data_IF_789898599874
#
_entry.id   IF_789898599874
#
_cell.length_a   1.000
_cell.length_b   1.000
_cell.length_c   1.000
_cell.angle_alpha   90.00
_cell.angle_beta   90.00
_cell.angle_gamma   90.00
#
_symmetry.space_group_name_H-M   'P 1'
#
loop_
_entity.id
_entity.type
_entity.pdbx_description
1 polymer ?
#
# COMPACT_ATOMS: atom_id res chain seq x y z
N UNK A 1 -14.48 6.62 -16.28
CA UNK A 1 -14.55 7.32 -14.78
C UNK A 1 -13.55 7.95 -14.69
N UNK A 2 -13.68 9.46 -14.72
CA UNK A 2 -11.89 10.04 -14.59
C UNK A 2 -11.15 9.91 -13.16
N UNK A 3 -10.12 9.72 -12.83
CA UNK A 3 -9.28 9.97 -11.51
C UNK A 3 -8.48 10.44 -12.06
N UNK A 4 -8.52 11.61 -12.05
CA UNK A 4 -7.33 13.05 -12.02
C UNK A 4 -6.74 13.20 -10.84
N UNK A 5 -5.54 13.58 -11.02
CA UNK A 5 -4.60 13.64 -9.86
C UNK A 5 -5.26 14.30 -8.77
N UNK A 6 -5.85 14.33 -7.51
CA UNK A 6 -6.43 14.75 -6.62
C UNK A 6 -7.45 14.87 -6.11
N UNK A 7 -8.60 14.32 -7.56
CA UNK A 7 -9.62 14.21 -7.05
C UNK A 7 -10.55 12.81 -6.44
N UNK A 8 -10.82 12.75 -5.87
CA UNK A 8 -11.93 11.03 -5.02
C UNK A 8 -11.17 10.11 -5.62
N UNK A 9 -11.13 9.35 -5.07
CA UNK A 9 -10.61 7.52 -5.95
C UNK A 9 -12.02 7.42 -5.91
N UNK A 10 -11.93 6.89 -6.80
CA UNK A 10 -13.40 6.02 -7.29
C UNK A 10 -13.95 4.97 -8.08
N UNK A 11 -12.39 4.59 -7.98
CA UNK A 11 -11.71 3.31 -9.16
C UNK A 11 -12.70 2.12 -8.22
N UNK A 12 -12.16 2.21 -7.57
CA UNK A 12 -12.43 0.82 -6.43
C UNK A 12 -13.75 1.41 -4.99
N UNK A 13 -14.55 1.04 -4.62
CA UNK A 13 -15.21 1.41 -3.10
C UNK A 13 -14.16 0.95 -2.24
N UNK A 14 -13.59 1.75 -1.62
CA UNK A 14 -12.50 1.76 -0.39
C UNK A 14 -13.25 2.30 0.84
N UNK A 15 -13.10 1.82 2.20
CA UNK A 15 -13.19 1.83 3.67
C UNK A 15 -13.09 3.59 3.90
N UNK A 16 -11.82 3.66 3.82
CA UNK A 16 -11.25 5.10 3.63
C UNK A 16 -11.34 5.99 2.64
N UNK A 17 -12.26 7.07 2.33
CA UNK A 17 -11.84 8.02 1.17
C UNK A 17 -10.85 8.05 0.83
N UNK A 18 -10.06 8.10 -0.16
CA UNK A 18 -8.65 8.54 -0.84
C UNK A 18 -9.03 9.79 -1.93
N UNK A 19 -8.07 10.08 -2.44
CA UNK A 19 -7.43 11.21 -3.41
C UNK A 19 -6.47 10.40 -4.18
N UNK A 20 -6.97 10.16 -5.90
CA UNK A 20 -6.19 10.09 -6.55
C UNK A 20 -5.01 10.15 -7.44
N UNK A 21 -3.77 9.69 -7.05
CA UNK A 21 -2.76 10.10 -7.91
C UNK A 21 -2.44 9.45 -8.89
N UNK A 22 -1.15 9.54 -10.15
CA UNK A 22 -0.74 9.01 -11.16
C UNK A 22 -1.97 7.67 -11.84
N UNK A 23 -3.25 8.12 -11.98
CA UNK A 23 -4.08 7.75 -12.68
C UNK A 23 -4.52 8.40 -13.55
N UNK A 24 -3.44 8.47 -15.00
CA UNK A 24 -2.97 8.66 -15.68
C UNK A 24 -4.04 8.33 -16.89
N UNK A 25 -4.24 9.15 -18.07
CA UNK A 25 -4.85 8.96 -19.14
C UNK A 25 -4.29 9.64 -20.40
N UNK A 26 -4.17 8.90 -21.30
CA UNK A 26 -3.32 9.40 -22.80
C UNK A 26 -4.58 10.90 -23.17
N UNK A 27 -5.81 10.97 -23.30
CA UNK A 27 -6.39 11.97 -23.09
C UNK A 27 -5.97 13.35 -22.82
N UNK A 28 -5.35 13.28 -21.37
CA UNK A 28 -5.06 14.21 -20.07
C UNK A 28 -3.59 14.91 -20.73
N UNK A 29 -2.57 13.68 -21.40
CA UNK A 29 -0.96 13.91 -20.86
C UNK A 29 -0.85 13.33 -19.72
N UNK A 30 0.61 13.97 -19.79
CA UNK A 30 1.63 13.08 -18.21
C UNK A 30 1.32 14.72 -17.73
N UNK A 31 1.28 14.81 -16.36
CA UNK A 31 1.57 16.16 -15.47
C UNK A 31 3.05 16.06 -15.42
N UNK A 32 3.38 17.41 -15.23
CA UNK A 32 5.03 17.65 -15.60
C UNK A 32 5.96 16.94 -16.28
N UNK A 33 5.41 16.43 -18.00
CA UNK A 33 6.01 16.39 -18.92
C UNK A 33 6.60 17.20 -19.73
N UNK A 34 8.31 16.70 -19.73
CA UNK A 34 9.10 18.32 -20.28
C UNK A 34 9.28 19.35 -18.71
N UNK A 35 9.29 18.72 -18.09
CA UNK A 35 9.50 19.75 -16.85
C UNK A 35 11.53 18.79 -16.13
N UNK A 36 11.53 19.31 -15.47
CA UNK A 36 12.63 18.86 -14.55
C UNK A 36 12.75 18.06 -13.79
N UNK A 37 12.88 16.71 -14.22
CA UNK A 37 12.77 15.14 -12.77
C UNK A 37 12.70 15.89 -11.66
N UNK A 38 11.64 14.69 -11.09
CA UNK A 38 11.38 14.89 -9.52
C UNK A 38 12.83 14.81 -9.10
N UNK A 39 13.39 15.40 -8.01
CA UNK A 39 14.54 15.47 -7.29
C UNK A 39 14.68 14.16 -6.39
N UNK A 40 16.14 13.59 -6.82
CA UNK A 40 15.80 12.31 -6.26
C UNK A 40 15.81 11.84 -4.80
N UNK A 41 15.66 12.69 -3.80
CA UNK A 41 15.40 12.73 -2.25
C UNK A 41 14.01 12.28 -2.21
N UNK A 42 12.92 13.00 -3.33
CA UNK A 42 11.47 13.13 -3.18
C UNK A 42 11.63 11.63 -3.92
N UNK A 43 11.87 11.25 -5.04
CA UNK A 43 11.77 9.57 -5.95
C UNK A 43 12.07 8.80 -5.05
N UNK A 44 13.21 9.09 -4.08
CA UNK A 44 13.77 8.14 -2.96
C UNK A 44 12.41 7.81 -2.00
N UNK A 45 11.63 8.79 -1.42
CA UNK A 45 10.82 8.31 -1.20
C UNK A 45 9.48 8.10 -1.69
N UNK A 46 9.29 8.66 -2.46
CA UNK A 46 8.37 7.61 -3.40
C UNK A 46 8.46 6.07 -3.39
N UNK A 47 9.69 5.66 -4.13
CA UNK A 47 9.80 4.45 -3.84
C UNK A 47 9.68 3.39 -2.95
N UNK A 48 10.38 4.73 -1.58
CA UNK A 48 10.54 3.77 0.06
C UNK A 48 8.43 3.95 0.58
N UNK A 49 7.89 4.69 -0.37
CA UNK A 49 6.50 4.88 0.11
C UNK A 49 5.65 3.58 -0.39
N UNK A 50 5.99 3.18 -1.63
CA UNK A 50 5.63 2.54 -2.49
C UNK A 50 6.05 1.20 -2.37
N UNK A 51 5.95 0.53 -0.94
CA UNK A 51 6.57 -0.49 -0.46
C UNK A 51 5.95 -1.80 -0.64
N UNK A 52 4.68 -1.59 -0.71
CA UNK A 52 4.17 -2.73 -0.56
C UNK A 52 2.71 -2.32 -1.34
N UNK A 53 1.98 -3.48 -2.43
CA UNK A 53 0.59 -3.40 -2.67
C UNK A 53 -0.08 -3.45 -1.97
N UNK A 54 -1.25 -2.87 -2.00
CA UNK A 54 -2.13 -2.70 -0.93
C UNK A 54 -3.71 -3.75 -1.62
N UNK A 55 -3.48 -3.64 -2.78
CA UNK A 55 -4.41 -4.18 -3.68
C UNK A 55 -4.48 -4.85 -4.86
N UNK A 56 -4.15 -6.33 -5.13
CA UNK A 56 -3.75 -6.82 -6.37
C UNK A 56 -5.62 -6.85 -7.19
N UNK A 57 -5.26 -7.23 -8.35
CA UNK A 57 -6.18 -7.52 -9.19
C UNK A 57 -5.78 -8.86 -10.40
N UNK A 58 -6.67 -9.66 -10.72
CA UNK A 58 -6.50 -10.47 -11.80
C UNK A 58 -6.16 -9.83 -13.20
N UNK A 59 -6.61 -8.55 -13.42
CA UNK A 59 -6.12 -7.94 -15.03
C UNK A 59 -4.68 -7.16 -14.48
N UNK A 60 -4.02 -6.74 -15.97
CA UNK A 60 -3.29 -6.28 -15.95
C UNK A 60 -3.46 -4.78 -16.60
N UNK A 61 -2.96 -3.60 -16.22
CA UNK A 61 -3.48 -2.64 -16.90
C UNK A 61 -2.08 -1.92 -17.54
N UNK A 62 -1.94 -2.07 -19.11
CA UNK A 62 -1.00 -1.72 -20.19
C UNK A 62 -0.51 0.32 -20.23
N UNK A 63 0.74 0.54 -19.71
CA UNK A 63 0.86 2.02 -19.88
C UNK A 63 1.04 2.48 -21.68
N UNK A 64 -0.07 3.29 -21.54
CA UNK A 64 -0.23 3.81 -22.77
C UNK A 64 0.60 4.74 -23.30
N UNK A 65 1.60 5.22 -21.96
CA UNK A 65 2.57 6.01 -23.28
C UNK A 65 3.85 5.50 -23.30
N UNK A 66 4.07 4.14 -23.38
CA UNK A 66 5.32 3.85 -23.75
C UNK A 66 5.01 3.57 -25.03
N UNK A 67 5.94 3.70 -26.40
CA UNK A 67 6.08 3.98 -27.92
C UNK A 67 7.04 2.54 -27.97
N UNK A 68 6.78 1.68 -28.14
CA UNK A 68 7.26 0.37 -28.22
C UNK A 68 6.99 -0.98 -27.60
N UNK A 69 7.51 -2.30 -28.24
CA UNK A 69 7.27 -4.06 -28.20
C UNK A 69 7.45 -4.42 -25.91
N UNK A 70 8.34 -3.00 -25.65
CA UNK A 70 8.89 -3.46 -24.12
C UNK A 70 7.76 -2.57 -23.48
N UNK A 71 6.11 -2.64 -23.26
CA UNK A 71 5.38 -1.78 -22.49
C UNK A 71 5.63 -2.31 -20.96
N UNK A 72 5.06 -1.45 -20.32
CA UNK A 72 5.06 -1.57 -18.82
C UNK A 72 3.32 -2.38 -18.35
N UNK A 73 3.42 -3.28 -17.46
CA UNK A 73 2.01 -3.63 -17.04
C UNK A 73 2.17 -3.66 -15.40
N UNK A 74 1.11 -3.08 -14.81
CA UNK A 74 0.49 -3.02 -13.47
C UNK A 74 -0.59 -3.84 -13.20
N UNK A 75 -0.98 -4.43 -11.99
CA UNK A 75 -2.55 -4.94 -11.80
C UNK A 75 -2.04 -4.75 -10.08
N UNK A 76 -1.96 -3.34 -9.80
CA UNK A 76 -2.75 -3.38 -8.54
C UNK A 76 -2.16 -2.00 -7.92
N UNK A 77 -2.65 -1.50 -6.74
CA UNK A 77 -2.43 -0.36 -6.08
C UNK A 77 -1.42 -0.19 -4.74
N UNK A 78 -1.00 1.45 -4.61
CA UNK A 78 -0.44 1.77 -3.58
C UNK A 78 -1.30 2.66 -2.71
N UNK A 79 -1.78 2.36 -1.66
CA UNK A 79 -2.34 2.84 -0.71
C UNK A 79 -1.44 4.10 0.39
N UNK A 80 -1.03 5.20 0.92
CA UNK A 80 -0.33 6.40 1.31
C UNK A 80 -1.44 7.02 2.33
N UNK A 81 -1.16 6.44 3.70
CA UNK A 81 -1.79 7.18 4.74
C UNK A 81 -0.88 8.08 5.60
N UNK A 82 -1.01 8.97 5.82
CA UNK A 82 -0.51 10.98 6.39
C UNK A 82 -0.89 10.60 7.89
N UNK A 83 -0.09 11.73 8.45
CA UNK A 83 -0.32 11.97 10.04
C UNK A 83 -1.52 13.09 9.68
N UNK A 84 -1.59 13.87 9.06
CA UNK A 84 -2.86 14.86 9.01
C UNK A 84 -3.85 14.07 8.44
N UNK A 85 -4.26 12.63 8.29
CA UNK A 85 -5.39 12.07 8.13
C UNK A 85 -5.38 11.84 6.69
N UNK A 86 -4.41 12.26 5.92
CA UNK A 86 -4.79 12.34 4.11
C UNK A 86 -4.54 11.27 3.85
N UNK A 87 -4.80 10.38 2.99
CA UNK A 87 -4.91 9.32 2.13
C UNK A 87 -5.07 9.42 0.50
N UNK A 88 -4.38 8.66 -0.25
CA UNK A 88 -3.97 8.38 -1.29
C UNK A 88 -3.79 6.90 -2.11
N UNK A 89 -4.84 6.89 -3.08
CA UNK A 89 -4.58 5.64 -3.89
C UNK A 89 -3.46 6.24 -5.13
N UNK A 90 -2.31 5.50 -5.59
CA UNK A 90 -1.79 5.13 -6.74
C UNK A 90 -2.11 3.75 -7.67
N UNK A 91 -2.00 3.86 -8.67
CA UNK A 91 -1.58 2.58 -9.34
C UNK A 91 -0.24 2.03 -9.10
N UNK A 92 0.11 0.80 -9.55
CA UNK A 92 1.58 0.31 -9.60
C UNK A 92 2.09 1.10 -10.22
N UNK A 93 1.94 1.44 -11.38
CA UNK A 93 2.92 2.33 -12.66
C UNK A 93 3.13 3.58 -11.94
N UNK A 94 2.84 4.10 -10.97
CA UNK A 94 3.41 5.42 -10.45
C UNK A 94 4.68 6.00 -10.71
N UNK A 95 5.36 4.34 -9.82
CA UNK A 95 6.66 4.82 -10.16
C UNK A 95 7.46 4.58 -11.28
N UNK A 96 7.02 3.59 -12.46
CA UNK A 96 7.62 3.93 -13.73
C UNK A 96 6.80 5.44 -14.77
N UNK A 97 5.80 5.74 -14.34
CA UNK A 97 5.53 6.81 -14.48
C UNK A 97 6.64 7.97 -14.53
N UNK A 98 6.86 8.13 -13.29
CA UNK A 98 7.67 9.34 -13.09
C UNK A 98 9.36 8.67 -13.40
N UNK A 99 9.59 7.67 -13.30
CA UNK A 99 11.10 6.98 -14.14
C UNK A 99 10.92 7.55 -15.41
N UNK A 100 9.88 7.05 -16.48
CA UNK A 100 9.94 6.69 -17.91
C UNK A 100 9.10 7.53 -18.38
N UNK A 101 8.32 8.59 -18.34
CA UNK A 101 7.34 9.10 -18.59
C UNK A 101 7.41 10.43 -18.12
N UNK A 102 8.06 11.29 -17.29
CA UNK A 102 8.19 12.64 -16.44
C UNK A 102 6.89 12.79 -15.81
N UNK A 103 6.61 12.48 -15.15
CA UNK A 103 5.24 12.87 -14.08
C UNK A 103 5.72 12.76 -13.09
N UNK A 104 5.32 13.91 -12.54
CA UNK A 104 5.69 15.06 -11.50
C UNK A 104 4.47 14.72 -10.83
N UNK A 105 4.40 13.95 -9.69
CA UNK A 105 3.17 13.93 -8.42
C UNK A 105 2.86 15.65 -8.22
N UNK A 106 1.68 16.09 -7.82
CA UNK A 106 1.10 16.64 -7.41
C UNK A 106 2.05 17.35 -6.01
N UNK A 107 2.28 18.78 -5.87
CA UNK A 107 3.20 19.15 -4.85
C UNK A 107 2.75 19.00 -3.31
N UNK A 108 1.33 19.09 -3.52
CA UNK A 108 -0.04 18.77 -2.19
C UNK A 108 0.71 17.22 -1.60
N UNK A 109 0.66 16.81 -2.34
CA UNK A 109 1.27 15.06 -2.22
C UNK A 109 2.85 14.67 -1.91
N UNK A 110 3.46 15.59 -3.07
CA UNK A 110 4.87 15.66 -2.53
C UNK A 110 5.43 16.23 -1.07
N UNK A 111 4.62 17.24 -0.58
CA UNK A 111 4.72 18.18 0.57
C UNK A 111 4.95 16.89 2.19
N UNK A 112 3.68 16.49 1.67
CA UNK A 112 2.88 15.31 2.76
C UNK A 112 4.10 14.19 2.96
N UNK A 113 4.52 13.30 1.49
CA UNK A 113 5.93 12.46 1.46
C UNK A 113 6.91 12.71 1.99
N UNK A 114 7.20 14.13 2.14
CA UNK A 114 8.69 14.74 2.65
C UNK A 114 8.18 14.91 4.18
N UNK A 115 7.27 15.30 4.68
CA UNK A 115 6.57 15.36 6.03
C UNK A 115 6.15 14.16 6.75
N UNK A 116 6.15 12.49 6.02
CA UNK A 116 5.80 11.61 6.34
C UNK A 116 6.27 11.32 7.73
N UNK A 117 5.91 10.86 8.62
CA UNK A 117 6.11 9.90 10.06
C UNK A 117 5.58 8.83 10.51
N UNK A 118 5.90 8.03 11.76
CA UNK A 118 4.71 7.06 11.74
C UNK A 118 3.67 7.34 12.09
N UNK A 119 2.21 6.29 11.69
CA UNK A 119 1.38 7.05 11.87
C UNK A 119 0.92 6.25 13.67
N UNK A 120 0.29 7.03 14.39
CA UNK A 120 -0.69 6.78 16.06
C UNK A 120 -1.93 6.60 15.38
N UNK A 121 -2.42 5.11 16.20
CA UNK A 121 -3.37 4.61 16.21
C UNK A 121 -4.74 5.88 15.74
N UNK A 122 -5.24 5.65 14.75
CA UNK A 122 -7.06 6.66 14.88
C UNK A 122 -8.10 5.46 14.25
N UNK A 123 -9.09 6.49 13.84
CA UNK A 123 -9.96 6.20 12.90
C UNK A 123 -10.09 5.11 12.04
N UNK A 124 -8.97 5.16 11.26
CA UNK A 124 -8.90 4.41 9.63
C UNK A 124 -8.16 3.14 10.36
N UNK A 125 -7.30 2.99 11.29
CA UNK A 125 -6.80 1.85 11.84
C UNK A 125 -8.20 0.96 12.07
N UNK A 126 -8.91 1.76 13.31
CA UNK A 126 -10.40 1.46 14.01
C UNK A 126 -10.85 0.46 13.00
N UNK A 127 -11.35 0.99 11.47
CA UNK A 127 -12.31 0.75 10.61
C UNK A 127 -11.50 -0.15 10.13
N UNK A 128 -10.30 0.00 10.03
CA UNK A 128 -9.57 -1.50 8.66
C UNK A 128 -9.77 -2.29 9.65
N UNK A 129 -9.51 -2.51 10.63
CA UNK A 129 -9.77 -3.87 12.14
C UNK A 129 -10.90 -3.81 12.10
N UNK A 130 -12.01 -2.98 12.31
CA UNK A 130 -13.33 -3.49 12.60
C UNK A 130 -13.88 -4.25 11.17
N UNK A 131 -13.78 -4.20 10.17
CA UNK A 131 -13.99 -5.03 9.09
C UNK A 131 -12.83 -6.78 9.00
N UNK A 132 -11.83 -6.31 9.10
CA UNK A 132 -11.01 -7.46 8.80
C UNK A 132 -11.34 -8.18 10.10
N UNK A 133 -12.23 -8.03 11.10
CA UNK A 133 -12.72 -8.91 12.33
C UNK A 133 -13.74 -8.99 12.23
N UNK A 134 -14.67 -8.67 11.48
CA UNK A 134 -16.27 -8.62 10.98
C UNK A 134 -16.02 -10.05 10.10
N UNK A 135 -16.53 -11.23 10.91
CA UNK A 135 -17.20 -12.51 10.24
C UNK A 135 -18.10 -12.50 9.15
N UNK A 136 -18.91 -11.33 9.31
CA UNK A 136 -20.13 -11.28 8.55
C UNK A 136 -20.10 -10.26 7.41
N UNK A 137 -18.53 -9.98 7.24
CA UNK A 137 -18.49 -8.89 5.84
C UNK A 137 -17.80 -10.20 4.41
N UNK A 138 -17.67 -9.57 3.73
CA UNK A 138 -17.48 -10.38 2.63
C UNK A 138 -15.97 -10.26 2.47
N UNK A 139 -15.41 -11.79 2.77
CA UNK A 139 -13.94 -12.11 2.26
C UNK A 139 -13.15 -11.13 1.77
N UNK A 140 -13.40 -10.88 0.33
CA UNK A 140 -12.59 -9.82 -0.15
C UNK A 140 -12.59 -8.28 0.31
N UNK A 141 -13.60 -7.97 0.87
CA UNK A 141 -13.08 -6.80 1.86
C UNK A 141 -12.08 -6.68 2.85
N UNK A 142 -12.56 -8.15 3.89
CA UNK A 142 -11.50 -8.34 5.09
C UNK A 142 -10.26 -8.75 4.17
N UNK A 143 -10.01 -9.61 3.18
CA UNK A 143 -8.70 -9.77 2.81
C UNK A 143 -8.00 -7.75 2.63
N UNK A 144 -8.79 -6.99 1.52
CA UNK A 144 -8.51 -6.19 1.14
C UNK A 144 -7.70 -4.59 1.93
N UNK A 145 -8.19 -5.06 3.47
CA UNK A 145 -7.78 -4.17 4.56
C UNK A 145 -6.27 -4.90 5.11
N UNK A 146 -5.93 -6.11 4.85
CA UNK A 146 -4.83 -6.76 5.92
C UNK A 146 -3.41 -5.77 5.83
N UNK A 147 -3.04 -5.68 4.17
CA UNK A 147 -1.73 -5.06 3.73
C UNK A 147 -1.88 -3.38 4.29
N UNK A 148 -3.29 -2.99 4.43
CA UNK A 148 -3.00 -1.15 4.62
C UNK A 148 -3.48 -1.10 6.45
N UNK A 149 -3.37 -1.97 7.06
CA UNK A 149 -3.59 -2.14 8.80
C UNK A 149 -2.37 -1.99 9.04
N UNK A 150 -1.34 -2.71 8.49
CA UNK A 150 0.48 -2.79 8.72
C UNK A 150 0.71 -1.45 8.27
N UNK A 151 0.60 -0.19 7.84
CA UNK A 151 0.86 0.96 8.30
C UNK A 151 0.98 1.67 9.93
N UNK A 152 0.07 0.68 10.75
CA UNK A 152 -0.10 1.12 12.27
C UNK A 152 0.92 0.45 13.05
N UNK A 153 2.09 0.44 13.07
CA UNK A 153 3.27 -0.35 13.25
C UNK A 153 3.02 -0.40 15.17
N UNK A 154 2.26 -0.74 15.13
CA UNK A 154 2.13 -0.84 17.22
C UNK A 154 1.02 -2.24 17.35
N UNK A 155 1.08 -2.42 18.84
CA UNK A 155 0.67 -3.83 19.65
C UNK A 155 -0.74 -3.92 19.24
N UNK A 156 -1.69 -3.20 18.90
CA UNK A 156 -2.87 -3.20 18.74
C UNK A 156 -2.81 -4.02 16.97
N UNK A 157 -1.84 -3.65 16.15
CA UNK A 157 -2.01 -4.25 14.63
C UNK A 157 -1.88 -5.44 14.57
N UNK A 158 -0.69 -5.97 15.62
CA UNK A 158 -0.17 -6.96 15.99
C UNK A 158 -1.63 -8.12 16.36
N UNK A 159 -2.33 -7.66 17.31
CA UNK A 159 -3.18 -8.59 17.92
C UNK A 159 -4.10 -9.09 16.40
N UNK A 160 -4.81 -8.17 16.01
CA UNK A 160 -5.60 -7.66 15.00
C UNK A 160 -5.34 -8.72 14.07
N UNK A 161 -3.82 -9.06 13.68
CA UNK A 161 -3.22 -9.52 12.66
C UNK A 161 -3.05 -10.62 13.03
N UNK A 162 -2.82 -11.18 14.37
CA UNK A 162 -2.82 -12.55 15.03
C UNK A 162 -4.15 -13.02 15.08
N UNK A 163 -5.42 -12.59 15.29
CA UNK A 163 -6.74 -13.17 15.21
C UNK A 163 -7.02 -13.39 13.82
N UNK A 164 -6.76 -12.54 12.64
CA UNK A 164 -6.94 -13.19 11.08
C UNK A 164 -5.81 -14.59 10.98
N UNK A 165 -5.17 -14.59 11.73
CA UNK A 165 -4.12 -15.60 11.11
C UNK A 165 -5.04 -16.74 12.12
N UNK A 166 -6.13 -16.69 12.92
CA UNK A 166 -6.45 -17.89 13.19
C UNK A 166 -7.90 -18.08 12.54
N UNK A 167 -8.22 -17.57 11.89
CA UNK A 167 -9.48 -17.28 11.15
C UNK A 167 -9.04 -18.25 9.52
N UNK A 168 -9.66 -19.77 9.24
CA UNK A 168 -9.17 -20.47 8.80
C UNK A 168 -9.47 -20.14 7.17
N UNK A 169 -10.76 -19.31 7.14
CA UNK A 169 -11.09 -18.42 5.50
C UNK A 169 -10.29 -17.56 5.24
N UNK A 170 -10.02 -16.76 6.22
CA UNK A 170 -9.29 -15.79 5.75
C UNK A 170 -7.15 -16.03 5.55
N UNK A 171 -7.16 -17.19 6.21
CA UNK A 171 -5.97 -17.55 5.52
C UNK A 171 -5.82 -18.53 4.28
N UNK A 172 -7.12 -18.80 3.99
CA UNK A 172 -7.34 -20.04 2.44
C UNK A 172 -7.31 -19.06 1.80
N UNK A 173 -7.76 -17.57 1.87
CA UNK A 173 -7.43 -17.00 0.69
C UNK A 173 -6.38 -15.21 1.10
N UNK A 174 -6.37 -15.42 1.97
CA UNK A 174 -5.02 -13.78 2.32
C UNK A 174 -3.59 -14.09 3.22
N UNK A 175 -3.67 -15.50 3.42
CA UNK A 175 -2.59 -16.03 4.62
C UNK A 175 -1.46 -15.12 3.87
N UNK A 176 -1.08 -14.95 2.46
CA UNK A 176 0.56 -14.67 1.86
C UNK A 176 0.59 -13.00 2.93
N UNK A 177 -0.80 -12.31 2.30
CA UNK A 177 -0.99 -11.08 3.32
C UNK A 177 -0.87 -11.04 4.52
N UNK A 178 -1.69 -11.54 5.30
CA UNK A 178 -1.44 -11.54 6.81
C UNK A 178 -0.14 -12.06 6.71
N UNK A 179 0.67 -12.68 6.35
CA UNK A 179 2.20 -13.17 6.74
C UNK A 179 2.96 -12.28 6.34
N UNK A 180 2.55 -11.19 5.21
CA UNK A 180 3.36 -9.93 4.60
C UNK A 180 3.35 -8.49 5.70
N UNK A 181 2.34 -8.74 6.20
CA UNK A 181 2.10 -7.56 7.36
C UNK A 181 2.45 -8.04 8.89
N UNK A 182 2.12 -8.74 9.05
CA UNK A 182 2.83 -9.85 9.97
C UNK A 182 4.17 -9.41 10.02
N UNK A 183 5.20 -9.73 9.17
CA UNK A 183 6.85 -9.81 9.02
C UNK A 183 7.02 -8.09 9.19
N UNK A 184 6.09 -6.71 8.30
CA UNK A 184 6.81 -6.15 9.12
C UNK A 184 6.42 -5.55 10.50
N UNK A 185 5.53 -6.23 11.07
CA UNK A 185 5.50 -5.49 12.75
C UNK A 185 6.17 -7.30 13.56
N UNK A 186 7.05 -8.05 13.45
CA UNK A 186 7.95 -8.66 13.56
C UNK A 186 9.33 -8.09 13.81
N UNK A 187 9.75 -6.94 13.11
CA UNK A 187 10.53 -6.49 13.17
C UNK A 187 10.78 -5.43 14.38
N UNK A 188 9.31 -5.35 14.95
CA UNK A 188 9.24 -4.43 16.12
C UNK A 188 9.64 -4.42 17.24
N UNK A 189 10.58 -4.32 18.35
CA UNK A 189 10.87 -4.78 19.60
C UNK A 189 9.32 -4.87 20.47
N UNK A 190 7.99 -4.63 20.51
CA UNK A 190 6.83 -5.19 20.86
C UNK A 190 6.74 -6.53 20.40
N UNK A 191 7.05 -6.60 19.15
CA UNK A 191 6.88 -8.16 18.74
C UNK A 191 7.95 -8.88 18.91
N UNK A 192 9.02 -8.99 19.77
CA UNK A 192 10.04 -9.81 20.19
C UNK A 192 9.31 -10.69 21.21
N UNK A 193 9.99 -12.17 20.84
CA UNK A 193 9.57 -13.19 21.45
C UNK A 193 8.29 -14.43 21.11
N UNK A 194 7.22 -13.51 20.09
CA UNK A 194 6.36 -13.93 19.05
C UNK A 194 6.96 -15.17 18.50
N UNK A 195 6.46 -16.51 18.62
CA UNK A 195 6.64 -17.77 18.20
C UNK A 195 5.44 -17.92 16.78
N UNK A 196 5.94 -17.68 15.69
CA UNK A 196 5.42 -17.72 14.40
C UNK A 196 5.66 -19.18 13.64
N UNK A 197 6.06 -19.91 14.85
CA UNK A 197 6.51 -21.13 13.99
C UNK A 197 5.29 -22.20 13.80
N UNK A 198 4.41 -21.76 14.39
CA UNK A 198 3.16 -22.79 14.29
C UNK A 198 2.08 -21.86 13.23
N UNK A 199 2.38 -21.27 12.53
CA UNK A 199 1.65 -20.88 11.59
C UNK A 199 1.53 -21.32 10.35
N UNK A 200 0.24 -21.41 9.21
CA UNK A 200 0.09 -22.02 8.13
C UNK A 200 0.84 -22.05 7.28
N UNK A 201 1.52 -22.61 6.32
CA UNK A 201 2.64 -22.32 5.39
C UNK A 201 2.32 -21.19 4.28
N UNK A 202 1.55 -20.96 3.68
CA UNK A 202 1.23 -19.44 3.33
C UNK A 202 1.22 -18.44 3.83
N UNK A 203 1.07 -18.07 5.72
CA UNK A 203 1.64 -16.96 6.56
C UNK A 203 2.88 -16.72 6.96
N UNK A 204 3.76 -18.36 6.61
CA UNK A 204 5.19 -18.37 6.95
C UNK A 204 6.28 -18.14 5.39
N UNK A 205 5.50 -18.07 4.57
CA UNK A 205 5.83 -18.01 2.83
C UNK A 205 5.46 -16.32 3.10
N UNK A 206 4.58 -15.83 3.37
CA UNK A 206 4.55 -14.31 3.70
C UNK A 206 5.53 -13.55 4.14
N UNK A 207 6.24 -14.00 5.88
CA UNK A 207 6.70 -13.69 6.56
C UNK A 207 8.02 -13.43 5.90
N UNK A 208 8.52 -14.37 5.28
CA UNK A 208 9.66 -14.59 4.44
C UNK A 208 10.48 -13.82 3.49
N UNK A 209 8.98 -13.66 3.00
CA UNK A 209 9.11 -12.82 1.42
C UNK A 209 9.06 -11.28 2.04
N UNK A 210 8.90 -10.48 2.96
CA UNK A 210 9.02 -9.63 3.74
C UNK A 210 10.26 -9.02 4.51
N UNK A 211 11.04 -10.60 4.80
CA UNK A 211 11.97 -10.48 5.43
C UNK A 211 13.60 -10.60 4.26
N UNK A 212 12.51 -11.03 2.56
CA UNK A 212 14.04 -11.01 1.89
C UNK A 212 14.03 -10.05 1.10
N UNK A 213 13.11 -8.67 1.01
CA UNK A 213 13.14 -7.85 -0.18
C UNK A 213 12.11 -6.83 -0.13
N UNK A 214 11.33 -7.18 0.98
CA UNK A 214 10.43 -5.24 1.72
C UNK A 214 11.45 -4.46 2.35
N UNK A 215 11.92 -3.11 1.48
CA UNK A 215 12.05 -2.17 1.78
C UNK A 215 10.88 -1.49 2.34
N UNK A 216 10.84 -1.35 3.46
CA UNK A 216 9.85 -0.65 4.48
C UNK A 216 10.03 0.83 4.50
N UNK A 217 9.19 1.84 4.71
CA UNK A 217 9.20 3.08 4.45
C UNK A 217 10.50 4.06 5.30
N UNK A 218 11.39 4.67 4.87
CA UNK A 218 12.12 4.84 6.43
C UNK A 218 11.52 5.71 7.70
N UNK A 219 10.38 6.14 6.87
CA UNK A 219 9.80 6.98 8.18
C UNK A 219 8.74 5.99 8.82
N UNK A 220 8.74 4.84 8.89
CA UNK A 220 8.19 4.24 9.74
C UNK A 220 9.29 4.01 10.89
N UNK A 221 10.54 4.85 11.06
CA UNK A 221 11.04 4.09 12.09
C UNK A 221 11.02 2.81 12.89
N UNK A 222 11.88 3.25 13.97
CA UNK A 222 12.21 2.02 14.63
C UNK A 222 11.33 1.67 15.64
N UNK A 223 10.25 0.35 16.47
CA UNK A 223 9.45 0.30 16.45
C UNK A 223 9.71 -1.06 17.17
#
# INVERSE_FOLDING_TARGET
MECTDLSLYVYREFLIPMRSIGWLGREHGIPGAGMASLGSADLSRLKSASWILSTLTLGWHDCEFCDGEEGFEGNGEYHYYFQDGSTYSAPMMILHYVEEHGYRPPEDFLERLRKAGPLEWDWRAERLSEVLLDETEDLERRCGVIVDLANWREPRTLDVLWRAAQDEELVDVGGVEIGRSLGVLLSCDFAKGIDVSSFPETIEYGIELTSQGVTVPEWFGDC
#
